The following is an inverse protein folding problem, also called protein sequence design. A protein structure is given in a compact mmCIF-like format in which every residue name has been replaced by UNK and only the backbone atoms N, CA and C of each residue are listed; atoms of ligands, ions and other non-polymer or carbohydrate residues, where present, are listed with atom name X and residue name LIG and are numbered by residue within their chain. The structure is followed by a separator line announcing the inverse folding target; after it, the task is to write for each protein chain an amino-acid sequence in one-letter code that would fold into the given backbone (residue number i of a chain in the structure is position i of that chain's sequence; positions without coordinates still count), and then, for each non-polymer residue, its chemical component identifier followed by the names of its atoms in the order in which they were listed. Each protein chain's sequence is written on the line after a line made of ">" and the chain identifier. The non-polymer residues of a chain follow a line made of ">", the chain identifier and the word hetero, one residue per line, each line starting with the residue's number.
data_IF_305631683035
#
_entry.id   IF_305631683035
#
_cell.length_a   1.000
_cell.length_b   1.000
_cell.length_c   1.000
_cell.angle_alpha   90.00
_cell.angle_beta   90.00
_cell.angle_gamma   90.00
#
_symmetry.space_group_name_H-M   'P 1'
#
loop_
_entity.id
_entity.type
_entity.pdbx_description
1 polymer ?
#
# COMPACT_ATOMS: atom_id res chain seq x y z
N UNK A 1 0.91 2.72 -24.98
CA UNK A 1 1.07 3.90 -24.09
C UNK A 1 2.25 4.21 -23.12
N UNK A 2 2.43 5.07 -23.77
CA UNK A 2 4.35 5.17 -22.88
C UNK A 2 4.15 5.36 -21.18
N UNK A 3 4.97 4.69 -20.99
CA UNK A 3 4.61 4.74 -19.31
C UNK A 3 5.11 6.05 -18.99
N UNK A 4 4.46 7.41 -18.69
CA UNK A 4 4.98 8.27 -18.41
C UNK A 4 6.04 8.27 -17.36
N UNK A 5 5.47 7.49 -16.28
CA UNK A 5 7.08 7.32 -14.83
C UNK A 5 7.74 5.98 -15.32
N UNK A 6 8.38 6.06 -15.22
CA UNK A 6 9.96 4.98 -14.53
C UNK A 6 9.38 4.16 -13.42
N UNK A 7 9.31 2.93 -13.80
CA UNK A 7 9.34 1.55 -12.85
C UNK A 7 10.43 2.14 -11.79
N UNK A 8 11.51 2.12 -11.93
CA UNK A 8 12.76 1.93 -11.27
C UNK A 8 12.06 3.72 -10.37
N UNK A 9 11.50 4.12 -10.62
CA UNK A 9 11.06 6.01 -9.91
C UNK A 9 10.01 5.44 -8.95
N UNK A 10 9.06 4.53 -9.75
CA UNK A 10 7.89 4.13 -8.70
C UNK A 10 8.72 3.22 -7.55
N UNK A 11 9.28 2.65 -7.79
CA UNK A 11 9.53 1.05 -6.63
C UNK A 11 10.65 2.13 -5.86
N UNK A 12 11.23 3.01 -6.27
CA UNK A 12 12.44 3.65 -5.44
C UNK A 12 11.73 4.68 -4.89
N UNK A 13 10.24 5.60 -4.73
CA UNK A 13 9.96 6.26 -4.36
C UNK A 13 8.78 5.54 -3.19
N UNK A 14 8.05 4.32 -3.64
CA UNK A 14 7.60 3.59 -2.57
C UNK A 14 8.60 3.34 -1.26
N UNK A 15 9.60 2.34 -1.81
CA UNK A 15 10.45 2.32 -0.72
C UNK A 15 10.75 3.04 0.06
N UNK A 16 11.17 4.49 -0.13
CA UNK A 16 11.86 5.12 0.51
C UNK A 16 10.59 6.05 1.35
N UNK A 17 9.35 6.22 1.08
CA UNK A 17 7.89 6.52 2.14
C UNK A 17 7.99 5.36 2.71
N UNK A 18 8.20 3.98 2.89
CA UNK A 18 7.97 3.51 3.87
C UNK A 18 9.07 2.96 4.99
N UNK A 19 10.27 3.49 4.11
CA UNK A 19 11.70 3.26 4.99
C UNK A 19 11.29 4.39 6.10
N UNK A 20 10.95 6.08 5.39
CA UNK A 20 10.75 6.68 6.37
C UNK A 20 10.08 6.56 7.34
N UNK A 21 9.12 5.87 7.94
CA UNK A 21 8.12 5.34 8.64
C UNK A 21 9.10 4.17 9.51
N UNK A 22 10.01 3.66 8.75
CA UNK A 22 10.65 2.46 9.68
C UNK A 22 9.76 0.64 9.04
N UNK A 23 9.40 1.11 8.29
CA UNK A 23 8.44 0.10 7.37
C UNK A 23 8.92 -0.36 6.55
N UNK A 24 9.59 -1.68 6.24
CA UNK A 24 10.45 -2.38 5.67
C UNK A 24 9.89 -3.20 5.01
N UNK A 25 10.27 -3.31 3.60
CA UNK A 25 10.29 -4.15 2.58
C UNK A 25 9.93 -5.50 3.30
N UNK A 26 8.95 -6.42 2.68
CA UNK A 26 9.19 -8.10 2.84
C UNK A 26 9.78 -8.65 1.35
N UNK A 27 10.90 -9.24 1.26
CA UNK A 27 11.66 -10.20 0.31
C UNK A 27 10.76 -11.34 0.30
N UNK A 28 9.70 -11.05 -0.90
CA UNK A 28 9.20 -12.62 -1.52
C UNK A 28 9.49 -12.85 -2.94
N UNK A 29 9.00 -14.27 -3.16
CA UNK A 29 9.02 -14.45 -4.34
C UNK A 29 7.65 -14.22 -5.29
N UNK A 30 6.58 -13.39 -4.79
CA UNK A 30 5.42 -12.94 -5.34
C UNK A 30 5.44 -11.70 -6.21
N UNK A 31 6.59 -11.05 -6.45
CA UNK A 31 6.75 -9.82 -7.35
C UNK A 31 6.05 -8.71 -6.67
N UNK A 32 5.29 -8.69 -5.60
CA UNK A 32 4.58 -7.17 -4.74
C UNK A 32 5.70 -6.29 -3.83
N UNK A 33 5.06 -5.45 -3.96
CA UNK A 33 6.32 -4.88 -3.04
C UNK A 33 4.86 -5.11 -1.79
N UNK A 34 5.72 -5.86 -0.74
CA UNK A 34 5.08 -5.96 0.59
C UNK A 34 5.24 -5.29 1.67
N UNK A 35 4.90 -4.63 2.51
CA UNK A 35 5.05 -4.22 3.50
C UNK A 35 4.54 -4.15 4.63
N UNK A 36 5.35 -4.44 5.91
CA UNK A 36 4.70 -5.02 7.51
C UNK A 36 4.70 -3.88 8.67
N UNK A 37 3.58 -4.17 9.24
CA UNK A 37 4.27 -3.35 10.53
C UNK A 37 5.43 -4.17 11.14
N UNK A 38 6.04 -3.40 12.57
CA UNK A 38 6.78 -3.79 13.19
C UNK A 38 6.73 -3.91 14.67
N UNK A 39 5.18 -4.03 14.43
CA UNK A 39 4.57 -4.25 16.29
C UNK A 39 4.91 -3.42 17.12
N UNK A 40 4.44 -1.88 16.17
CA UNK A 40 4.50 -0.42 17.29
C UNK A 40 3.29 -0.10 17.17
N UNK A 41 2.64 0.09 18.23
CA UNK A 41 1.19 0.82 18.55
C UNK A 41 0.83 2.05 17.74
N UNK A 42 1.56 2.29 17.05
CA UNK A 42 1.57 3.43 16.05
C UNK A 42 1.17 3.12 14.62
N UNK A 43 1.66 1.83 14.06
CA UNK A 43 1.89 1.18 12.51
C UNK A 43 0.79 1.64 12.09
N UNK A 44 -0.42 0.88 12.33
CA UNK A 44 -1.44 0.92 12.01
C UNK A 44 -1.88 2.96 11.35
N UNK A 45 -1.97 3.33 11.87
CA UNK A 45 -1.92 4.84 11.78
C UNK A 45 -0.74 5.40 11.02
N UNK A 46 0.15 5.28 10.92
CA UNK A 46 1.11 5.37 9.68
C UNK A 46 0.74 5.04 8.41
N UNK A 47 0.25 3.51 8.21
CA UNK A 47 -0.19 3.03 6.74
C UNK A 47 -1.54 3.89 6.91
N UNK A 48 -2.19 4.11 7.46
CA UNK A 48 -3.20 5.27 7.36
C UNK A 48 -2.92 6.48 6.59
N UNK A 49 -1.78 6.61 7.30
CA UNK A 49 -0.76 8.29 6.34
C UNK A 49 -0.42 7.81 5.02
N UNK A 50 0.22 6.87 4.72
CA UNK A 50 0.82 6.71 3.38
C UNK A 50 -0.61 6.70 2.65
N UNK A 51 -1.54 5.69 3.44
CA UNK A 51 -2.48 5.43 2.27
C UNK A 51 -3.00 6.64 1.52
N UNK A 52 -3.89 7.63 2.46
CA UNK A 52 -4.08 9.06 2.49
C UNK A 52 -3.31 9.52 1.85
N UNK A 53 -1.93 9.47 1.56
CA UNK A 53 -0.86 10.26 0.32
C UNK A 53 -1.07 9.69 -1.15
N UNK A 54 -0.80 7.94 -0.65
CA UNK A 54 -0.81 7.79 -2.16
C UNK A 54 -1.68 8.00 -3.06
N UNK A 55 -3.22 7.68 -3.20
CA UNK A 55 -4.54 7.64 -3.45
C UNK A 55 -4.70 9.19 -3.86
N UNK A 56 -3.94 10.49 -3.41
CA UNK A 56 -3.97 11.48 -4.26
C UNK A 56 -2.66 11.69 -5.62
N UNK A 57 -2.05 10.65 -5.44
CA UNK A 57 -0.80 10.68 -6.19
C UNK A 57 -1.41 9.80 -7.85
N UNK A 58 -1.63 10.94 -8.35
CA UNK A 58 -1.74 9.89 -10.19
C UNK A 58 -0.77 8.88 -10.58
N UNK A 59 0.64 9.29 -10.48
CA UNK A 59 1.63 8.39 -10.62
C UNK A 59 1.56 7.26 -10.14
N UNK A 60 0.63 7.18 -9.16
CA UNK A 60 0.64 5.90 -8.33
C UNK A 60 -0.47 5.20 -9.06
N UNK A 61 -2.04 6.22 -8.76
CA UNK A 61 -3.51 5.65 -8.75
C UNK A 61 -3.46 5.42 -10.28
N UNK A 62 -2.75 5.94 -11.12
CA UNK A 62 -3.06 5.66 -12.79
C UNK A 62 -2.24 4.25 -13.17
N UNK A 63 -1.00 4.06 -12.42
CA UNK A 63 -0.49 2.50 -12.64
C UNK A 63 -0.78 1.14 -11.65
N UNK A 64 -1.16 1.43 -10.60
CA UNK A 64 -0.88 0.37 -9.79
C UNK A 64 -2.51 0.02 -10.06
N UNK A 65 -1.67 -1.58 -10.32
CA UNK A 65 -2.82 -2.97 -10.89
C UNK A 65 -3.43 -3.68 -9.32
N UNK A 66 -2.71 -3.43 -8.18
CA UNK A 66 -3.23 -3.87 -7.30
C UNK A 66 -3.06 -3.34 -5.84
N UNK A 67 -4.04 -3.26 -5.26
CA UNK A 67 -3.48 -2.78 -3.98
C UNK A 67 -4.49 -2.65 -3.05
N UNK A 68 -3.63 -3.69 -1.97
CA UNK A 68 -4.58 -4.53 -1.30
C UNK A 68 -3.74 -3.99 0.53
N UNK A 69 -4.23 -4.08 1.59
CA UNK A 69 -4.57 -3.44 2.50
C UNK A 69 -4.86 -4.98 3.58
N UNK A 70 -3.73 -5.50 3.98
CA UNK A 70 -4.52 -7.05 5.29
C UNK A 70 -4.17 -6.36 6.81
N UNK A 71 -5.02 -6.19 7.67
CA UNK A 71 -5.18 -6.14 8.60
C UNK A 71 -5.68 -7.56 9.51
N UNK A 72 -4.66 -7.75 10.99
CA UNK A 72 -5.35 -9.09 11.54
C UNK A 72 -6.22 -8.59 12.86
N UNK A 73 -6.71 -7.06 12.79
CA UNK A 73 -7.25 -6.81 14.16
C UNK A 73 -8.75 -7.83 14.70
N UNK A 74 -8.71 -8.17 13.56
CA UNK A 74 -10.82 -8.85 13.94
C UNK A 74 -10.04 -10.66 13.54
N UNK A 75 -9.13 -11.36 13.86
CA UNK A 75 -9.16 -12.71 13.93
C UNK A 75 -8.19 -13.36 14.85
N UNK A 76 -9.23 -14.47 15.61
CA UNK A 76 -8.63 -15.18 16.21
C UNK A 76 -7.50 -16.11 15.66
N UNK A 77 -6.94 -16.16 14.70
CA UNK A 77 -6.37 -16.90 13.72
C UNK A 77 -5.10 -16.02 13.39
N UNK A 78 -3.79 -16.56 14.07
CA UNK A 78 -2.57 -15.34 13.58
C UNK A 78 -2.31 -15.10 12.02
N UNK A 79 -3.23 -16.34 11.19
CA UNK A 79 -3.01 -16.46 9.76
C UNK A 79 -3.97 -15.83 8.69
N UNK A 80 -4.93 -15.39 9.36
CA UNK A 80 -5.89 -15.15 8.82
C UNK A 80 -6.01 -13.10 8.78
N UNK A 81 -5.84 -12.87 7.68
CA UNK A 81 -6.09 -11.08 7.32
C UNK A 81 -7.61 -10.93 6.90
N UNK A 82 -7.80 -9.87 7.35
CA UNK A 82 -8.80 -9.32 6.65
C UNK A 82 -8.23 -8.77 5.50
N UNK A 83 -9.06 -8.39 4.82
CA UNK A 83 -8.52 -8.00 3.07
C UNK A 83 -8.95 -6.81 2.21
N UNK A 84 -8.56 -5.73 2.25
CA UNK A 84 -9.23 -4.19 2.12
C UNK A 84 -8.87 -4.60 0.45
N UNK A 85 -9.45 -4.24 -0.09
CA UNK A 85 -9.34 -3.78 -1.96
C UNK A 85 -9.38 -2.08 -2.13
N UNK A 86 -8.26 -1.73 -1.77
CA UNK A 86 -7.99 -0.14 -1.47
C UNK A 86 -8.20 0.30 -2.84
N UNK A 87 -7.53 0.14 -4.37
CA UNK A 87 -8.05 0.48 -5.69
C UNK A 87 -9.33 0.05 -5.71
N UNK A 88 -9.84 -0.53 -5.85
CA UNK A 88 -11.93 -0.49 -5.69
C UNK A 88 -12.08 0.43 -4.97
N UNK A 89 -11.80 0.45 -3.80
CA UNK A 89 -12.45 1.42 -2.59
C UNK A 89 -12.31 3.07 -3.27
N UNK A 90 -11.30 2.82 -3.33
CA UNK A 90 -10.62 4.80 -4.03
C UNK A 90 -11.23 5.07 -5.24
N UNK A 91 -11.00 3.93 -6.09
CA UNK A 91 -11.82 4.42 -7.80
C UNK A 91 -13.24 4.01 -7.71
N UNK A 92 -14.02 3.00 -6.94
CA UNK A 92 -15.76 3.40 -6.95
C UNK A 92 -15.65 5.07 -6.07
N UNK A 93 -15.09 5.73 -5.39
CA UNK A 93 -15.36 6.58 -4.11
C UNK A 93 -15.24 8.05 -5.29
N UNK A 94 -14.31 7.91 -6.22
CA UNK A 94 -13.93 9.08 -7.19
C UNK A 94 -14.88 9.18 -8.23
N UNK A 95 -16.02 7.94 -8.50
CA UNK A 95 -16.59 8.12 -9.26
C UNK A 95 -18.55 8.57 -9.05
N UNK A 96 -18.26 8.42 -7.42
CA UNK A 96 -19.70 8.94 -6.80
C UNK A 96 -19.28 10.74 -6.55
N UNK A 97 -18.60 11.51 -6.71
CA UNK A 97 -18.09 12.60 -6.44
C UNK A 97 -18.47 13.78 -7.93
#
# INVERSE_FOLDING_TARGET
>A
TEKIYRLDRIYHTLEQTFLTFGLIRMEDSSGFLVYRDCGRAKDFGIFGKIVNALKKQRWFMDNVLIWQFCDSDDSDEPDQFNEEDLLKHYTTKQMGA
#
